data_IF_254180449665
#
_entry.id   IF_254180449665
#
_cell.length_a   1.000
_cell.length_b   1.000
_cell.length_c   1.000
_cell.angle_alpha   90.00
_cell.angle_beta   90.00
_cell.angle_gamma   90.00
#
_symmetry.space_group_name_H-M   'P 1'
#
loop_
_entity.id
_entity.type
_entity.pdbx_description
1 polymer ?
#
# COMPACT_ATOMS: atom_id res chain seq x y z
N UNK A 1 -8.46 43.51 28.16
CA UNK A 1 -9.71 42.36 28.00
C UNK A 1 -9.20 41.47 26.68
N UNK A 2 -9.11 40.19 26.60
CA UNK A 2 -8.21 38.84 25.25
C UNK A 2 -9.46 38.14 24.99
N UNK A 3 -9.74 38.32 24.23
CA UNK A 3 -11.16 37.73 23.36
C UNK A 3 -10.44 36.36 22.79
N UNK A 4 -11.09 35.55 23.83
CA UNK A 4 -11.19 33.94 23.04
C UNK A 4 -11.75 33.52 22.25
N UNK A 5 -11.57 33.53 20.88
CA UNK A 5 -12.28 32.78 19.79
C UNK A 5 -12.12 31.57 20.26
N UNK A 6 -13.63 31.18 20.32
CA UNK A 6 -14.77 29.64 20.87
C UNK A 6 -15.88 29.95 21.68
N UNK A 7 -15.06 30.38 22.78
CA UNK A 7 -16.51 30.45 23.84
C UNK A 7 -17.42 31.31 23.67
N UNK A 8 -18.69 30.91 23.79
CA UNK A 8 -20.25 31.68 23.47
C UNK A 8 -19.84 32.69 24.69
N UNK A 9 -20.66 34.09 24.46
CA UNK A 9 -20.43 35.55 25.26
C UNK A 9 -21.87 34.84 26.35
N UNK A 10 -22.51 33.91 26.46
CA UNK A 10 -23.22 33.64 27.39
C UNK A 10 -22.52 32.55 28.85
N UNK A 11 -21.62 31.96 28.43
CA UNK A 11 -21.04 31.05 29.67
C UNK A 11 -19.38 32.26 29.96
N UNK A 12 -19.10 33.13 29.12
CA UNK A 12 -18.29 34.01 29.73
C UNK A 12 -18.50 34.35 30.70
N UNK A 13 -19.77 35.41 30.79
CA UNK A 13 -20.99 35.77 31.64
C UNK A 13 -20.86 35.13 33.21
N UNK A 14 -21.46 33.86 32.97
CA UNK A 14 -21.34 32.81 34.19
C UNK A 14 -20.11 32.53 35.06
N UNK A 15 -19.05 32.39 34.05
CA UNK A 15 -18.02 32.18 34.60
C UNK A 15 -17.33 33.64 35.91
N UNK A 16 -17.66 34.88 35.06
CA UNK A 16 -16.80 36.00 36.63
C UNK A 16 -18.15 36.29 36.96
N UNK A 17 -19.70 36.28 37.20
CA UNK A 17 -20.71 35.91 38.03
C UNK A 17 -20.45 34.82 39.40
N UNK A 18 -19.87 33.30 38.56
CA UNK A 18 -19.31 32.41 39.78
C UNK A 18 -18.08 32.73 40.77
N UNK A 19 -16.85 33.37 40.03
CA UNK A 19 -15.94 33.80 40.51
C UNK A 19 -16.38 34.69 41.75
N UNK A 20 -16.83 36.01 41.51
CA UNK A 20 -17.49 36.76 42.56
C UNK A 20 -18.49 36.63 43.50
N UNK A 21 -18.86 35.44 43.13
CA UNK A 21 -20.08 35.01 44.42
C UNK A 21 -18.99 34.17 45.29
N UNK A 22 -17.82 33.74 44.73
CA UNK A 22 -17.43 32.04 45.39
C UNK A 22 -16.47 32.73 46.46
N UNK A 23 -16.08 34.16 46.20
CA UNK A 23 -15.26 35.12 46.77
C UNK A 23 -15.17 35.50 48.04
N UNK A 24 -16.85 34.95 48.41
CA UNK A 24 -17.72 35.81 50.05
C UNK A 24 -17.46 34.62 50.66
N UNK A 25 -17.14 33.16 50.28
CA UNK A 25 -17.25 31.73 50.89
C UNK A 25 -16.30 31.13 50.61
N UNK A 26 -15.27 31.03 52.33
CA UNK A 26 -13.10 30.36 52.34
C UNK A 26 -13.66 28.78 51.42
N UNK A 27 -14.00 28.76 50.16
CA UNK A 27 -13.42 27.18 49.70
C UNK A 27 -12.78 27.42 48.50
N UNK A 28 -12.29 26.50 47.47
CA UNK A 28 -11.45 26.48 46.54
C UNK A 28 -12.69 26.67 45.38
N UNK A 29 -11.98 28.26 44.88
CA UNK A 29 -12.91 29.20 43.71
C UNK A 29 -12.37 28.69 42.21
N UNK A 30 -13.27 27.56 41.99
CA UNK A 30 -13.62 27.36 40.82
C UNK A 30 -12.86 26.26 39.85
N UNK A 31 -13.83 25.26 39.02
CA UNK A 31 -14.34 24.53 38.00
C UNK A 31 -13.32 24.43 37.27
N UNK A 32 -12.04 23.65 37.42
CA UNK A 32 -10.70 24.28 36.29
C UNK A 32 -11.50 23.66 35.15
N UNK A 33 -10.72 25.03 34.06
CA UNK A 33 -10.96 25.76 33.13
C UNK A 33 -10.16 24.90 32.02
N UNK A 34 -10.28 23.44 31.55
CA UNK A 34 -10.06 23.06 30.93
C UNK A 34 -9.71 23.39 29.41
N UNK A 35 -8.62 24.18 28.80
CA UNK A 35 -8.51 25.40 27.55
C UNK A 35 -7.47 24.02 27.00
N UNK A 36 -8.05 22.79 26.59
CA UNK A 36 -7.85 21.81 25.25
C UNK A 36 -7.72 22.73 23.84
N UNK A 37 -6.23 22.78 23.39
CA UNK A 37 -5.95 22.91 22.33
C UNK A 37 -6.44 21.52 21.49
N UNK A 38 -7.80 21.25 21.01
CA UNK A 38 -8.19 20.15 20.58
C UNK A 38 -7.59 20.37 19.29
N UNK A 39 -6.29 19.84 18.83
CA UNK A 39 -5.53 19.41 17.64
C UNK A 39 -5.11 18.02 17.80
N UNK A 40 -5.86 17.05 16.92
CA UNK A 40 -5.27 15.84 16.67
C UNK A 40 -3.64 16.17 16.06
N UNK A 41 -3.30 14.85 15.94
CA UNK A 41 -2.31 14.59 14.88
C UNK A 41 -0.63 14.60 15.03
N UNK A 42 -0.32 13.29 15.50
CA UNK A 42 1.31 13.53 14.86
C UNK A 42 2.25 14.73 14.97
N UNK A 43 3.62 13.25 16.30
CA UNK A 43 5.03 14.01 16.53
C UNK A 43 5.10 15.54 16.63
N UNK A 44 4.16 16.05 17.66
CA UNK A 44 4.45 17.27 18.94
C UNK A 44 3.77 16.46 20.21
N UNK A 45 4.97 17.36 21.12
CA UNK A 45 4.82 16.01 22.60
C UNK A 45 2.95 16.57 23.33
N UNK A 46 2.39 15.84 23.35
CA UNK A 46 1.16 16.25 24.15
C UNK A 46 0.97 16.70 25.31
N UNK A 47 0.40 17.83 25.36
CA UNK A 47 0.13 18.65 26.71
C UNK A 47 -1.08 18.79 27.08
N UNK A 48 -1.47 18.44 28.17
CA UNK A 48 -2.76 18.69 28.70
C UNK A 48 -2.62 19.96 29.83
N UNK A 49 -3.59 21.23 29.36
CA UNK A 49 -3.53 22.04 30.75
C UNK A 49 -4.39 22.32 31.49
N UNK A 50 -4.94 23.29 32.30
CA UNK A 50 -5.55 23.50 33.21
C UNK A 50 -5.25 24.15 33.84
N UNK A 51 -6.56 25.68 34.02
CA UNK A 51 -6.30 26.92 35.07
C UNK A 51 -6.86 26.16 35.98
N UNK A 52 -5.86 26.55 37.16
CA UNK A 52 -6.39 26.24 38.46
C UNK A 52 -6.13 27.48 39.36
N UNK A 53 -7.55 28.00 40.35
CA UNK A 53 -7.70 29.19 41.36
C UNK A 53 -8.05 28.22 42.54
N UNK A 54 -7.65 29.58 43.80
CA UNK A 54 -7.91 28.96 44.70
C UNK A 54 -6.96 29.97 45.89
N UNK A 55 -7.20 29.56 46.99
CA UNK A 55 -6.08 30.32 48.26
C UNK A 55 -5.38 29.33 47.90
N UNK A 56 -3.52 30.02 48.20
CA UNK A 56 -2.78 29.14 48.90
C UNK A 56 -2.46 28.64 49.90
N UNK A 57 -1.78 27.63 50.22
CA UNK A 57 -0.81 26.62 49.26
C UNK A 57 -1.89 25.89 48.52
N UNK A 58 -1.25 25.57 47.05
CA UNK A 58 -2.25 24.65 46.47
C UNK A 58 -1.39 23.24 45.73
N UNK A 59 -1.47 22.35 46.27
CA UNK A 59 -0.93 21.19 45.47
C UNK A 59 -1.84 20.71 44.28
N UNK A 60 -0.84 19.77 43.21
CA UNK A 60 -1.68 19.71 41.92
C UNK A 60 -0.77 18.41 41.70
N UNK A 61 -2.09 16.78 41.27
CA UNK A 61 -1.92 15.86 41.07
C UNK A 61 -2.20 15.63 39.74
N UNK A 62 -1.83 14.37 39.28
CA UNK A 62 -2.42 14.14 37.56
C UNK A 62 -2.49 12.64 38.16
N UNK A 63 -3.62 11.87 37.32
CA UNK A 63 -4.05 10.84 37.01
C UNK A 63 -3.87 10.35 35.81
N UNK A 64 -3.83 8.86 35.57
CA UNK A 64 -4.21 8.27 34.47
C UNK A 64 -5.06 7.13 34.94
N UNK A 65 -6.00 6.80 34.04
CA UNK A 65 -7.13 5.67 34.96
C UNK A 65 -7.38 5.76 36.22
N UNK A 66 -7.09 6.33 36.95
CA UNK A 66 -6.89 6.50 38.26
C UNK A 66 -5.50 6.04 38.80
N UNK A 67 -4.76 5.71 38.22
CA UNK A 67 -3.22 5.88 39.15
C UNK A 67 -2.25 6.61 38.84
N UNK A 68 -1.89 7.50 39.80
CA UNK A 68 -0.88 8.46 40.30
C UNK A 68 0.34 8.51 38.94
N UNK A 69 0.12 9.97 37.76
CA UNK A 69 1.53 10.08 37.17
C UNK A 69 2.44 10.31 37.76
N UNK A 70 3.48 9.21 38.09
CA UNK A 70 4.72 9.60 38.77
C UNK A 70 6.03 9.32 38.15
N UNK A 71 5.91 8.76 36.99
CA UNK A 71 7.02 8.47 36.13
C UNK A 71 7.57 10.16 34.90
N UNK A 72 8.13 10.14 36.20
CA UNK A 72 8.89 11.96 35.44
C UNK A 72 10.15 11.81 33.62
N UNK A 73 10.31 10.70 33.74
CA UNK A 73 11.37 10.30 32.40
C UNK A 73 10.38 10.12 31.53
N UNK A 74 8.44 9.64 31.92
CA UNK A 74 7.38 9.78 30.54
C UNK A 74 6.57 11.31 30.89
N UNK A 75 6.44 11.66 31.40
CA UNK A 75 5.54 12.56 32.01
C UNK A 75 6.57 14.04 32.79
N UNK A 76 6.48 15.02 32.09
CA UNK A 76 6.88 16.47 32.33
C UNK A 76 5.53 17.22 33.31
N UNK A 77 5.42 17.12 34.31
CA UNK A 77 4.45 18.12 35.21
C UNK A 77 4.75 19.24 35.77
N UNK A 78 4.53 20.17 35.73
CA UNK A 78 4.20 21.84 36.03
C UNK A 78 2.84 21.99 36.62
N UNK A 79 3.60 23.41 37.71
CA UNK A 79 2.64 23.92 38.47
C UNK A 79 3.14 25.13 38.00
N UNK A 80 2.65 26.59 37.75
CA UNK A 80 3.09 27.82 37.85
C UNK A 80 2.03 28.69 37.67
N UNK A 81 2.07 30.08 38.55
CA UNK A 81 1.35 30.88 38.48
C UNK A 81 -0.58 30.68 38.13
N UNK A 82 -1.12 29.76 38.96
CA UNK A 82 -2.02 28.86 38.39
C UNK A 82 -2.31 27.55 37.13
N UNK A 83 -1.61 28.11 36.13
CA UNK A 83 -1.30 27.05 35.08
C UNK A 83 -0.69 25.44 35.74
N UNK A 84 -1.84 24.62 35.69
CA UNK A 84 -1.15 23.22 35.94
C UNK A 84 -1.01 22.52 34.92
N UNK A 85 0.31 21.80 33.79
CA UNK A 85 0.21 21.20 32.77
C UNK A 85 0.66 19.72 33.05
N UNK A 86 0.30 19.30 32.25
CA UNK A 86 1.13 17.97 31.94
C UNK A 86 1.86 17.40 30.61
N UNK A 87 2.99 17.38 30.02
CA UNK A 87 3.52 16.96 28.91
C UNK A 87 4.00 15.08 28.81
N UNK A 88 3.33 14.61 27.68
CA UNK A 88 3.12 13.14 27.28
C UNK A 88 3.99 12.77 26.40
N UNK A 89 5.86 12.25 27.08
CA UNK A 89 6.65 12.12 26.43
C UNK A 89 6.56 11.25 25.50
N UNK A 90 7.11 10.96 24.21
CA UNK A 90 7.27 9.87 22.83
C UNK A 90 5.82 9.05 23.10
N UNK A 91 4.87 9.93 22.55
CA UNK A 91 3.19 9.06 23.12
C UNK A 91 3.09 7.99 22.10
N UNK A 92 2.62 6.98 23.09
CA UNK A 92 1.90 5.39 22.03
C UNK A 92 0.74 4.90 22.56
N UNK A 93 -0.32 4.47 21.56
CA UNK A 93 -1.30 3.92 22.04
C UNK A 93 -1.42 3.20 23.56
N UNK A 94 -0.60 2.91 24.73
CA UNK A 94 -0.92 2.66 25.82
C UNK A 94 -0.55 3.69 26.68
N UNK A 95 -0.32 5.18 26.05
CA UNK A 95 -0.87 6.28 27.07
C UNK A 95 -2.20 6.97 26.52
N UNK A 96 -3.06 6.13 26.28
CA UNK A 96 -4.48 6.64 25.60
C UNK A 96 -5.01 6.14 27.37
N UNK A 97 -6.28 7.05 27.80
CA UNK A 97 -6.60 7.23 28.95
C UNK A 97 -7.28 7.93 29.23
N UNK A 98 -8.19 7.92 30.52
CA UNK A 98 -8.67 8.84 31.12
C UNK A 98 -7.66 10.33 32.16
N UNK A 99 -7.34 11.12 32.07
CA UNK A 99 -6.05 11.89 32.74
C UNK A 99 -7.32 12.77 33.40
N UNK A 100 -6.69 12.67 34.71
CA UNK A 100 -7.70 13.14 35.91
C UNK A 100 -6.33 14.55 35.91
N UNK A 101 -6.42 15.80 36.49
CA UNK A 101 -5.89 16.78 37.02
C UNK A 101 -7.17 17.14 38.40
N UNK A 102 -6.22 17.14 39.59
CA UNK A 102 -6.49 17.15 40.72
C UNK A 102 -5.78 18.07 41.33
N UNK A 103 -6.66 19.23 41.82
CA UNK A 103 -5.75 20.63 43.15
C UNK A 103 -6.56 20.56 44.26
N UNK A 104 -5.54 20.55 45.01
CA UNK A 104 -5.68 20.26 46.86
C UNK A 104 -5.03 21.35 47.28
N UNK A 105 -6.14 21.98 48.39
CA UNK A 105 -5.56 23.04 49.41
C UNK A 105 -6.45 22.37 50.81
N UNK A 106 -6.05 22.99 51.81
CA UNK A 106 -5.94 22.78 53.26
C UNK A 106 -7.91 23.05 53.13
N UNK A 107 -9.02 23.70 52.27
CA UNK A 107 -10.25 23.86 52.23
C UNK A 107 -10.73 23.09 51.27
N UNK A 108 -10.05 21.92 50.83
CA UNK A 108 -10.51 21.09 50.06
C UNK A 108 -9.93 20.39 48.47
N UNK A 109 -10.41 19.74 47.86
CA UNK A 109 -9.97 19.39 46.49
C UNK A 109 -11.05 19.51 45.41
N UNK A 110 -10.72 19.65 44.58
CA UNK A 110 -11.52 19.54 42.96
C UNK A 110 -10.64 19.67 42.11
N UNK A 111 -11.55 18.48 40.92
CA UNK A 111 -10.52 17.86 39.89
C UNK A 111 -11.45 18.03 38.35
N UNK A 112 -10.65 17.92 37.28
CA UNK A 112 -10.74 17.68 36.17
C UNK A 112 -10.73 16.57 34.98
N UNK A 113 -10.75 16.09 34.03
CA UNK A 113 -10.56 15.28 33.78
C UNK A 113 -11.14 15.21 31.65
N UNK A 114 -10.05 14.44 30.88
CA UNK A 114 -9.60 13.92 29.54
C UNK A 114 -9.89 12.82 28.92
N UNK A 115 -10.40 12.79 28.13
CA UNK A 115 -9.94 11.48 27.23
C UNK A 115 -8.95 11.40 26.74
N UNK A 116 -7.91 10.92 26.79
CA UNK A 116 -6.38 11.54 25.78
C UNK A 116 -6.63 9.99 24.74
N UNK A 117 -6.63 10.12 23.16
CA UNK A 117 -6.75 9.03 22.55
C UNK A 117 -5.55 8.89 21.06
N UNK A 118 -4.51 7.66 21.97
CA UNK A 118 -3.05 8.12 20.89
C UNK A 118 -3.36 6.86 20.06
N UNK A 119 -3.69 7.42 18.69
CA UNK A 119 -3.47 6.57 17.28
C UNK A 119 -2.20 6.90 16.61
N UNK A 120 -2.12 6.18 16.07
CA UNK A 120 -0.78 5.64 15.08
C UNK A 120 -0.76 5.20 13.68
N UNK A 121 -0.59 6.03 12.71
CA UNK A 121 -0.55 5.70 11.38
C UNK A 121 -0.71 4.91 10.54
N UNK A 122 -0.95 4.59 9.65
CA UNK A 122 -1.01 3.25 8.76
C UNK A 122 0.46 3.10 8.34
N UNK A 123 0.87 1.66 8.62
CA UNK A 123 2.15 1.48 8.02
C UNK A 123 2.34 -0.03 7.82
N UNK A 124 2.60 -0.21 6.18
CA UNK A 124 2.66 -1.58 5.34
C UNK A 124 3.72 -2.45 6.03
N UNK A 125 3.22 -3.20 7.40
CA UNK A 125 4.40 -4.02 7.99
C UNK A 125 4.78 -5.21 6.51
N UNK A 126 3.90 -6.13 6.13
CA UNK A 126 4.07 -6.41 4.78
C UNK A 126 3.23 -5.92 3.39
N UNK A 127 4.58 -5.79 2.92
CA UNK A 127 4.58 -5.87 1.37
C UNK A 127 4.13 -7.10 0.10
N UNK A 128 3.77 -6.71 -0.53
CA UNK A 128 3.43 -7.89 -1.69
C UNK A 128 4.65 -7.82 -2.55
N UNK A 129 5.63 -8.58 -2.28
CA UNK A 129 6.58 -9.40 -3.43
C UNK A 129 5.47 -9.38 -5.18
N UNK A 130 6.85 -9.18 -5.87
CA UNK A 130 6.47 -9.10 -7.15
C UNK A 130 5.98 -10.67 -7.88
N UNK A 131 5.15 -10.73 -8.38
CA UNK A 131 4.16 -12.28 -9.39
C UNK A 131 4.81 -11.89 -10.28
N UNK A 132 5.75 -13.58 -10.76
CA UNK A 132 5.40 -13.92 -12.39
C UNK A 132 4.56 -15.36 -12.34
N UNK A 133 3.72 -14.88 -13.30
CA UNK A 133 2.25 -15.61 -13.22
C UNK A 133 1.73 -16.14 -15.27
N UNK A 134 1.15 -17.25 -15.08
CA UNK A 134 0.36 -17.41 -16.26
C UNK A 134 -0.68 -16.69 -16.85
N UNK A 135 -0.81 -16.64 -17.92
CA UNK A 135 -2.37 -15.99 -18.63
C UNK A 135 -3.25 -17.32 -18.36
N UNK A 136 -4.62 -16.84 -17.82
CA UNK A 136 -5.91 -17.83 -17.22
C UNK A 136 -5.97 -18.06 -16.16
N UNK A 137 -4.57 -17.84 -15.34
CA UNK A 137 -4.65 -18.10 -13.99
C UNK A 137 -5.54 -17.03 -13.15
N UNK A 138 -5.70 -17.32 -11.70
CA UNK A 138 -5.60 -16.26 -10.56
C UNK A 138 -4.41 -15.61 -10.13
N UNK A 139 -4.30 -14.78 -9.40
CA UNK A 139 -2.81 -14.34 -8.42
C UNK A 139 -3.79 -13.46 -7.50
N UNK A 140 -3.44 -13.73 -6.26
CA UNK A 140 -3.60 -12.45 -5.28
C UNK A 140 -2.45 -12.22 -4.76
N UNK A 141 -2.97 -10.83 -4.53
CA UNK A 141 -1.75 -9.79 -4.29
C UNK A 141 -2.02 -9.33 -2.52
N UNK A 142 -0.99 -9.35 -1.83
CA UNK A 142 -1.68 -9.06 -0.24
C UNK A 142 -0.73 -8.02 0.48
N UNK A 143 -1.24 -7.65 1.40
CA UNK A 143 -0.46 -6.13 2.42
C UNK A 143 -1.21 -6.89 3.99
N UNK A 144 -0.39 -6.45 4.87
CA UNK A 144 -0.54 -6.31 6.10
C UNK A 144 -0.25 -4.52 6.45
N UNK A 145 -0.84 -4.27 6.93
CA UNK A 145 -0.86 -2.98 7.75
C UNK A 145 -0.91 -2.76 8.99
N UNK A 146 0.15 -2.24 9.81
CA UNK A 146 0.29 -1.97 11.45
C UNK A 146 -0.63 -0.26 11.28
N UNK A 147 -0.66 0.04 12.74
CA UNK A 147 -1.34 1.31 13.05
C UNK A 147 -2.47 0.34 13.96
N UNK A 148 -3.39 2.06 14.16
CA UNK A 148 -4.43 2.29 14.74
C UNK A 148 -5.95 2.09 13.73
N UNK A 149 -6.56 1.05 13.38
CA UNK A 149 -8.06 0.62 12.67
C UNK A 149 -8.88 2.22 12.90
N UNK A 150 -9.96 2.27 11.84
CA UNK A 150 -10.21 1.96 10.89
C UNK A 150 -9.51 2.43 9.72
N UNK A 151 -8.96 1.54 8.99
CA UNK A 151 -8.52 1.59 7.70
C UNK A 151 -9.32 1.98 6.50
N UNK A 152 -9.66 3.00 5.77
CA UNK A 152 -9.51 2.89 4.13
C UNK A 152 -8.60 2.66 3.63
N UNK A 153 -8.85 1.63 3.03
CA UNK A 153 -7.76 0.99 1.74
C UNK A 153 -7.79 0.69 0.25
N UNK A 154 -7.13 1.02 -0.72
CA UNK A 154 -7.68 1.42 -2.29
C UNK A 154 -6.40 0.81 -2.52
N UNK A 155 -7.09 0.28 -3.85
CA UNK A 155 -6.06 -0.24 -4.25
C UNK A 155 -6.08 0.16 -5.78
N UNK A 156 -4.88 0.35 -6.60
CA UNK A 156 -5.38 1.04 -7.85
C UNK A 156 -4.23 0.73 -8.60
N UNK A 157 -4.31 0.41 -10.10
CA UNK A 157 -3.70 -0.07 -11.19
C UNK A 157 -3.65 0.94 -12.71
N UNK A 158 -2.50 1.58 -13.15
CA UNK A 158 -2.53 2.44 -14.08
C UNK A 158 -3.06 4.01 -13.57
N UNK A 159 -3.27 4.27 -12.44
CA UNK A 159 -3.68 4.77 -11.78
C UNK A 159 -5.34 5.60 -11.83
N UNK A 160 -5.56 4.20 -11.87
CA UNK A 160 -7.41 3.65 -11.64
C UNK A 160 -7.80 3.19 -10.56
N UNK A 161 -8.41 3.54 -9.49
CA UNK A 161 -8.75 2.88 -8.44
C UNK A 161 -9.29 1.22 -8.89
N UNK A 162 -9.19 0.53 -8.19
CA UNK A 162 -9.51 -0.78 -8.37
C UNK A 162 -10.48 -1.08 -7.39
N UNK A 163 -12.36 -1.64 -8.15
CA UNK A 163 -13.34 -2.32 -7.22
C UNK A 163 -13.49 -3.91 -7.74
N UNK A 164 -13.87 -4.24 -6.60
CA UNK A 164 -14.80 -5.78 -6.71
C UNK A 164 -15.80 -5.97 -7.95
N UNK A 165 -15.45 -6.84 -8.50
CA UNK A 165 -15.86 -6.87 -10.17
C UNK A 165 -15.52 -8.12 -10.50
N UNK A 166 -16.14 -8.43 -12.03
CA UNK A 166 -16.01 -9.77 -12.32
C UNK A 166 -14.04 -10.41 -12.34
N UNK A 167 -13.39 -9.13 -12.35
CA UNK A 167 -12.09 -9.38 -13.14
C UNK A 167 -11.60 -9.21 -11.87
N UNK A 168 -11.51 -8.66 -10.98
CA UNK A 168 -10.94 -8.05 -9.21
C UNK A 168 -11.73 -8.28 -8.64
N UNK A 169 -10.86 -9.15 -7.38
CA UNK A 169 -12.01 -9.40 -5.89
C UNK A 169 -10.98 -8.23 -4.62
N UNK A 170 -11.26 -7.16 -4.31
CA UNK A 170 -10.91 -6.28 -3.47
C UNK A 170 -11.08 -7.06 -2.01
N UNK A 171 -10.08 -7.15 -0.45
CA UNK A 171 -10.77 -7.72 0.30
C UNK A 171 -9.93 -6.49 1.56
N UNK A 172 -10.24 -5.98 2.41
CA UNK A 172 -9.91 -5.41 3.51
C UNK A 172 -10.55 -5.79 4.50
N UNK A 173 -9.57 -5.82 5.37
CA UNK A 173 -10.38 -6.31 7.13
C UNK A 173 -9.62 -6.12 7.56
N UNK A 174 -9.71 -5.54 9.20
CA UNK A 174 -8.71 -5.13 9.94
C UNK A 174 -6.97 -4.71 9.43
N UNK A 175 -6.32 -5.46 9.54
CA UNK A 175 -5.05 -5.45 9.07
C UNK A 175 -4.23 -5.90 8.67
N UNK A 176 -5.27 -6.76 7.38
CA UNK A 176 -5.21 -7.28 6.09
C UNK A 176 -5.62 -6.48 4.91
N UNK A 177 -4.96 -6.51 3.70
CA UNK A 177 -6.33 -6.32 2.92
C UNK A 177 -4.95 -7.01 1.15
N UNK A 178 -6.19 -7.63 0.49
CA UNK A 178 -5.94 -7.87 -0.59
C UNK A 178 -6.60 -7.87 -2.19
N UNK A 179 -5.50 -7.87 -3.21
CA UNK A 179 -6.74 -7.89 -4.30
C UNK A 179 -6.40 -9.56 -5.58
N UNK A 180 -7.84 -9.92 -5.15
CA UNK A 180 -7.07 -11.22 -6.23
C UNK A 180 -7.34 -10.72 -7.76
N UNK A 181 -6.89 -10.76 -8.76
CA UNK A 181 -6.82 -11.17 -10.13
C UNK A 181 -7.22 -12.01 -10.67
N UNK A 182 -8.62 -12.20 -11.71
CA UNK A 182 -8.79 -13.25 -12.11
C UNK A 182 -8.50 -13.56 -13.99
N UNK A 183 -8.46 -14.63 -14.16
CA UNK A 183 -8.13 -14.71 -15.46
C UNK A 183 -7.15 -14.11 -15.69
N UNK A 184 -5.98 -13.99 -15.85
CA UNK A 184 -4.69 -12.86 -15.64
C UNK A 184 -4.52 -13.00 -17.19
N UNK A 185 -4.22 -11.52 -18.10
CA UNK A 185 -4.35 -11.12 -19.68
C UNK A 185 -3.04 -10.50 -19.02
N UNK A 186 -2.73 -9.96 -20.51
CA UNK A 186 -1.52 -9.41 -20.50
C UNK A 186 -1.91 -7.91 -20.32
N UNK A 187 -3.25 -7.48 -20.07
CA UNK A 187 -3.12 -5.74 -19.34
C UNK A 187 -3.28 -5.95 -18.03
N UNK A 188 -3.30 -6.87 -17.45
CA UNK A 188 -2.97 -7.16 -15.72
C UNK A 188 -1.86 -7.04 -14.94
N UNK A 189 -0.51 -7.10 -16.32
CA UNK A 189 0.95 -6.65 -16.69
C UNK A 189 0.88 -5.37 -15.83
N UNK A 190 2.05 -4.78 -15.11
CA UNK A 190 2.13 -3.38 -14.56
C UNK A 190 2.62 -3.77 -13.24
N UNK A 191 2.28 -2.65 -12.37
CA UNK A 191 2.11 -2.15 -11.28
C UNK A 191 0.96 -2.19 -10.75
N UNK A 192 1.02 -2.50 -9.52
CA UNK A 192 -0.31 -2.27 -8.56
C UNK A 192 0.50 -1.42 -7.12
N UNK A 193 -0.54 -0.28 -6.65
CA UNK A 193 0.01 0.49 -5.89
C UNK A 193 -1.60 0.46 -4.87
N UNK A 194 -0.79 -0.18 -3.29
CA UNK A 194 -1.92 -0.33 -2.25
C UNK A 194 -1.86 1.21 -1.53
N UNK A 195 -2.81 1.91 -1.03
CA UNK A 195 -2.51 2.96 -0.38
C UNK A 195 -3.73 2.58 0.94
N UNK A 196 -3.14 2.35 2.05
CA UNK A 196 -3.58 2.75 3.27
C UNK A 196 -4.04 4.00 4.45
N UNK A 197 -4.73 4.71 4.75
CA UNK A 197 -5.42 5.80 5.16
C UNK A 197 -6.48 5.65 6.52
N UNK A 198 -5.90 6.21 7.87
CA UNK A 198 -6.90 6.64 8.56
C UNK A 198 -7.18 7.79 8.91
N UNK A 199 -7.62 7.89 10.49
CA UNK A 199 -7.36 9.31 10.49
C UNK A 199 -6.11 10.02 10.62
N UNK A 200 -5.28 9.15 11.32
CA UNK A 200 -3.79 9.68 11.72
C UNK A 200 -2.71 9.40 10.72
N UNK A 201 -2.91 9.18 9.38
CA UNK A 201 -2.45 9.88 8.26
C UNK A 201 -2.31 8.45 7.50
N UNK A 202 -1.67 8.20 6.04
CA UNK A 202 -1.46 6.67 5.01
C UNK A 202 -0.04 6.86 4.90
N UNK A 203 0.17 5.83 4.72
CA UNK A 203 0.83 5.03 4.05
C UNK A 203 0.80 4.58 2.32
N UNK A 204 1.71 3.98 1.66
CA UNK A 204 1.47 3.58 0.37
C UNK A 204 2.95 2.69 0.08
N UNK A 205 2.69 1.06 -0.47
CA UNK A 205 2.93 -0.01 -1.46
C UNK A 205 3.03 -0.34 -2.86
N UNK A 206 3.84 -0.76 -2.85
CA UNK A 206 3.90 -1.08 -4.63
C UNK A 206 4.15 -2.53 -4.76
N UNK A 207 3.55 -3.29 -5.83
CA UNK A 207 3.91 -4.45 -6.41
C UNK A 207 4.30 -4.76 -7.91
N UNK A 208 4.71 -4.74 -8.16
CA UNK A 208 4.81 -5.33 -9.96
C UNK A 208 4.50 -7.01 -10.45
N UNK A 209 3.18 -7.14 -11.27
CA UNK A 209 2.80 -8.20 -11.60
C UNK A 209 3.22 -8.16 -12.91
N UNK A 210 3.98 -9.36 -13.14
CA UNK A 210 4.58 -10.21 -14.34
C UNK A 210 3.74 -11.18 -15.22
N UNK A 211 4.01 -11.20 -16.45
CA UNK A 211 3.92 -12.73 -17.31
C UNK A 211 4.86 -13.32 -17.54
N UNK A 212 5.03 -14.27 -16.60
CA UNK A 212 6.20 -15.22 -16.82
C UNK A 212 5.94 -15.95 -18.32
N UNK A 213 6.96 -15.86 -18.88
CA UNK A 213 7.01 -16.08 -20.68
C UNK A 213 6.99 -17.56 -20.30
N UNK A 214 6.34 -18.36 -22.09
CA UNK A 214 5.96 -19.77 -21.76
C UNK A 214 7.75 -20.39 -22.31
N UNK A 215 8.02 -20.62 -21.45
CA UNK A 215 9.47 -21.47 -21.60
C UNK A 215 9.29 -22.67 -22.79
N UNK A 216 9.56 -22.52 -23.86
CA UNK A 216 9.56 -23.67 -25.19
C UNK A 216 9.82 -24.87 -24.62
N UNK A 217 10.37 -25.51 -23.18
CA UNK A 217 10.42 -26.67 -22.82
C UNK A 217 9.25 -27.52 -22.81
N UNK A 218 8.09 -26.86 -22.53
CA UNK A 218 6.76 -27.79 -22.23
C UNK A 218 6.37 -28.14 -24.17
N UNK A 219 6.56 -27.27 -24.82
CA UNK A 219 6.25 -27.29 -26.53
C UNK A 219 7.11 -28.34 -26.92
N UNK A 220 8.48 -28.01 -26.54
CA UNK A 220 9.38 -29.37 -27.08
C UNK A 220 9.73 -30.56 -26.64
N UNK A 221 9.31 -30.99 -25.29
CA UNK A 221 8.30 -32.36 -24.91
C UNK A 221 7.23 -32.81 -25.52
N UNK A 222 6.44 -32.27 -26.22
CA UNK A 222 5.67 -32.90 -26.54
C UNK A 222 5.27 -32.93 -27.93
N UNK A 223 6.56 -32.38 -29.06
CA UNK A 223 7.13 -32.60 -30.06
C UNK A 223 8.08 -33.88 -30.28
N UNK A 224 8.98 -34.13 -28.83
CA UNK A 224 10.12 -35.19 -28.85
C UNK A 224 9.24 -36.32 -29.63
N UNK A 225 8.42 -36.86 -28.63
CA UNK A 225 7.73 -38.20 -29.44
C UNK A 225 7.06 -38.35 -30.87
N UNK A 226 6.72 -37.71 -31.27
CA UNK A 226 6.45 -37.15 -32.87
C UNK A 226 7.44 -37.42 -33.79
N UNK A 227 8.98 -36.58 -33.23
CA UNK A 227 10.04 -36.35 -34.20
C UNK A 227 10.85 -37.94 -34.26
N UNK A 228 10.35 -39.04 -32.98
CA UNK A 228 11.15 -40.04 -32.93
C UNK A 228 10.73 -41.53 -33.71
N UNK A 229 9.12 -41.06 -33.69
CA UNK A 229 8.37 -41.94 -34.38
C UNK A 229 8.60 -42.22 -35.99
N UNK A 230 8.74 -40.83 -36.62
CA UNK A 230 9.21 -40.31 -38.03
C UNK A 230 10.78 -41.22 -38.47
N UNK A 231 11.88 -40.69 -37.58
CA UNK A 231 12.55 -41.92 -37.83
C UNK A 231 13.02 -43.14 -37.73
N UNK A 232 11.76 -44.14 -37.06
CA UNK A 232 11.80 -45.14 -37.12
C UNK A 232 11.09 -45.84 -38.23
N UNK A 233 9.74 -45.01 -38.77
CA UNK A 233 9.67 -45.38 -40.50
C UNK A 233 10.43 -45.43 -41.48
N UNK A 234 10.99 -44.42 -41.18
CA UNK A 234 12.57 -44.45 -42.94
C UNK A 234 13.58 -45.75 -42.10
N UNK A 235 13.80 -45.78 -41.36
CA UNK A 235 14.84 -47.10 -40.88
C UNK A 235 14.14 -48.65 -41.12
N UNK A 236 12.99 -48.26 -41.77
CA UNK A 236 12.08 -49.83 -41.63
C UNK A 236 11.48 -49.97 -43.34
N UNK A 237 11.85 -48.63 -43.80
CA UNK A 237 11.59 -48.73 -45.19
C UNK A 237 13.03 -49.33 -46.26
N UNK A 238 14.43 -48.87 -45.47
CA UNK A 238 15.91 -49.18 -46.28
C UNK A 238 15.98 -50.85 -45.84
N UNK A 239 15.62 -51.15 -45.17
CA UNK A 239 15.79 -52.55 -44.83
C UNK A 239 14.68 -53.55 -45.77
N UNK A 240 14.55 -53.23 -46.95
CA UNK A 240 13.59 -54.19 -47.41
C UNK A 240 13.89 -54.41 -49.21
N UNK A 241 14.67 -53.39 -49.24
CA UNK A 241 15.02 -53.45 -50.39
C UNK A 241 16.73 -54.34 -51.04
N UNK A 242 17.16 -54.71 -50.23
CA UNK A 242 18.34 -55.67 -50.56
C UNK A 242 17.63 -57.07 -50.91
N UNK A 243 17.63 -57.19 -52.19
CA UNK A 243 17.71 -58.16 -53.20
C UNK A 243 17.05 -57.84 -54.35
N UNK A 244 17.58 -56.97 -55.62
CA UNK A 244 17.67 -57.64 -57.22
C UNK A 244 18.78 -57.33 -57.79
N UNK A 245 20.13 -58.29 -57.97
CA UNK A 245 21.12 -57.56 -59.09
C UNK A 245 20.19 -57.94 -60.40
N UNK A 246 20.20 -57.46 -60.85
CA UNK A 246 20.29 -57.34 -62.48
C UNK A 246 21.55 -57.14 -63.00
N UNK A 247 22.05 -57.48 -64.11
CA UNK A 247 23.23 -57.63 -64.50
C UNK A 247 23.02 -57.18 -65.94
N UNK A 248 23.16 -55.70 -66.29
CA UNK A 248 23.06 -55.19 -68.01
C UNK A 248 24.85 -54.94 -68.38
N UNK A 249 25.25 -55.50 -69.77
CA UNK A 249 26.20 -55.08 -70.13
C UNK A 249 26.09 -53.95 -70.75
N UNK A 250 27.21 -53.36 -70.69
CA UNK A 250 27.25 -52.32 -72.23
C UNK A 250 27.37 -52.66 -73.49
N UNK A 251 26.33 -51.83 -74.05
CA UNK A 251 26.32 -51.54 -75.60
C UNK A 251 26.59 -50.20 -75.92
N UNK A 252 27.24 -50.03 -76.87
CA UNK A 252 27.95 -49.14 -77.02
C UNK A 252 27.52 -48.27 -78.24
N UNK A 253 28.13 -47.08 -78.59
CA UNK A 253 27.95 -46.30 -79.61
C UNK A 253 26.95 -44.96 -80.47
N UNK A 254 27.52 -44.28 -80.03
CA UNK A 254 27.62 -42.92 -80.66
C UNK A 254 26.18 -41.71 -80.96
N UNK A 255 26.52 -40.57 -81.01
CA UNK A 255 25.41 -39.63 -81.69
C UNK A 255 24.34 -38.59 -80.62
N UNK A 256 25.09 -37.48 -80.82
CA UNK A 256 24.14 -36.07 -80.82
C UNK A 256 24.49 -35.60 -82.48
N UNK A 257 23.63 -34.69 -82.75
CA UNK A 257 22.91 -33.72 -82.60
C UNK A 257 21.74 -32.74 -83.29
N UNK A 258 21.38 -31.93 -82.90
CA UNK A 258 20.41 -30.67 -83.45
C UNK A 258 19.09 -30.80 -83.70
N UNK A 259 18.30 -30.21 -83.41
CA UNK A 259 17.30 -29.02 -83.82
C UNK A 259 16.28 -29.19 -85.22
N UNK A 260 14.87 -28.52 -85.15
CA UNK A 260 14.20 -27.46 -85.26
C UNK A 260 12.85 -27.13 -84.60
N UNK A 261 12.23 -26.19 -83.88
CA UNK A 261 12.70 -24.71 -84.06
C UNK A 261 11.08 -24.26 -84.36
N UNK A 262 10.45 -23.41 -84.09
CA UNK A 262 9.42 -22.44 -84.71
C UNK A 262 9.33 -20.89 -84.27
N UNK A 263 8.79 -20.48 -85.29
CA UNK A 263 8.49 -18.83 -84.63
C UNK A 263 6.68 -18.62 -84.71
N UNK A 264 6.48 -17.63 -84.57
CA UNK A 264 6.57 -16.26 -84.87
C UNK A 264 5.69 -15.34 -83.81
N UNK A 265 5.72 -13.93 -83.41
CA UNK A 265 6.68 -12.86 -83.29
C UNK A 265 6.68 -11.90 -82.02
N UNK A 266 7.18 -10.88 -81.89
CA UNK A 266 8.00 -10.18 -83.00
C UNK A 266 8.44 -8.30 -82.85
N UNK A 267 9.37 -7.77 -83.50
CA UNK A 267 9.68 -6.94 -82.92
C UNK A 267 9.87 -5.52 -81.65
N UNK A 268 10.61 -4.98 -81.34
CA UNK A 268 12.03 -4.68 -82.01
C UNK A 268 12.28 -3.27 -81.29
N UNK A 269 13.80 -3.25 -81.25
CA UNK A 269 14.34 -1.73 -80.43
C UNK A 269 14.33 -1.03 -79.07
N UNK A 270 14.95 -0.32 -78.51
CA UNK A 270 16.29 -0.23 -78.77
C UNK A 270 17.21 -0.35 -78.01
N UNK A 271 19.05 -0.35 -77.84
CA UNK A 271 19.68 -0.40 -76.78
C UNK A 271 20.10 0.00 -75.53
N UNK A 272 20.32 -0.70 -74.57
CA UNK A 272 21.01 -0.41 -73.30
C UNK A 272 21.81 0.92 -72.67
N UNK A 273 21.90 1.25 -71.80
CA UNK A 273 23.62 2.05 -71.34
C UNK A 273 24.16 1.58 -70.42
N UNK A 274 24.97 1.52 -70.28
CA UNK A 274 26.23 1.17 -69.41
C UNK A 274 26.93 2.29 -68.42
N UNK A 275 26.78 1.96 -66.99
CA UNK A 275 28.56 2.60 -66.23
C UNK A 275 28.88 2.42 -65.17
N UNK A 276 29.89 1.81 -65.66
CA UNK A 276 31.16 1.93 -64.39
C UNK A 276 31.19 2.44 -63.58
N UNK A 277 31.52 2.51 -62.73
CA UNK A 277 32.62 3.08 -61.42
C UNK A 277 32.98 2.31 -60.51
N UNK A 278 33.90 1.69 -59.32
CA UNK A 278 35.18 1.87 -59.23
C UNK A 278 35.39 0.59 -59.47
#
# INVERSE_FOLDING_TARGET
>A
VLFVKGVQPNVLLIFVVLIFLCSLVGGVVGNPCISLNHLDYYKASHFLSCQVVGTPDIHVTWYLDGNEVTDQAKYGVSFIDGLATLKVTQARVSDSGIYVCEAHNDAGSESCSVELKVKEPPVFSRKPSPVDMLKGTEVNLECEISGTPPFDVTWYKDRRQIRSSKKYKVTAKNYHTSVRILNVEAADVGEYLCKAQNDVGSDTCFCTVKLKGKVLAHMLSAVLPMALHFSSLHRHCDSKQSKQRILVSPTSSTQVPYFQLSRDRGERNHRPVVMRSI
#
